data_IF_353073906065
#
_entry.id   IF_353073906065
#
_cell.length_a   1.000
_cell.length_b   1.000
_cell.length_c   1.000
_cell.angle_alpha   90.00
_cell.angle_beta   90.00
_cell.angle_gamma   90.00
#
_symmetry.space_group_name_H-M   'P 1'
#
loop_
_entity.id
_entity.type
_entity.pdbx_description
1 polymer ?
#
# COMPACT_ATOMS: atom_id res chain seq x y z
N UNK A 1 -10.91 9.42 7.54
CA UNK A 1 -9.44 9.75 6.70
C UNK A 1 -9.23 8.68 6.02
N UNK A 2 -9.97 7.82 5.94
CA UNK A 2 -9.29 6.45 5.42
C UNK A 2 -9.79 6.27 4.36
N UNK A 3 -10.88 6.83 3.53
CA UNK A 3 -11.93 6.15 2.70
C UNK A 3 -11.23 7.34 1.33
N UNK A 4 -10.63 8.05 1.31
CA UNK A 4 -10.19 8.72 0.23
C UNK A 4 -8.84 9.43 0.39
N UNK A 5 -7.52 9.08 -0.74
CA UNK A 5 -6.28 9.64 -0.07
C UNK A 5 -6.07 10.42 -0.95
N UNK A 6 -6.89 11.29 -1.68
CA UNK A 6 -7.00 12.73 -2.30
C UNK A 6 -6.92 13.61 -0.85
N UNK A 7 -7.39 13.05 -0.01
CA UNK A 7 -7.68 14.40 1.23
C UNK A 7 -6.23 14.21 2.15
N UNK A 8 -5.17 13.56 1.72
CA UNK A 8 -3.91 13.35 2.48
C UNK A 8 -2.97 14.38 1.66
N UNK A 9 -2.29 15.36 3.21
CA UNK A 9 -1.58 16.41 2.56
C UNK A 9 0.18 15.45 1.72
N UNK A 10 0.26 14.96 0.66
CA UNK A 10 0.79 14.06 -0.16
C UNK A 10 1.69 15.27 -1.05
N UNK A 11 2.96 14.24 -1.13
CA UNK A 11 4.17 15.17 -2.16
C UNK A 11 3.45 15.16 -3.36
N UNK A 12 3.99 16.05 -4.56
CA UNK A 12 3.42 15.45 -5.98
C UNK A 12 4.26 13.98 -6.36
N UNK A 13 5.07 13.56 -5.92
CA UNK A 13 5.58 12.46 -6.50
C UNK A 13 4.47 11.13 -6.01
N UNK A 14 4.38 11.43 -4.82
CA UNK A 14 3.00 10.56 -3.67
C UNK A 14 1.75 10.37 -4.42
N UNK A 15 1.11 11.75 -5.02
CA UNK A 15 0.27 12.11 -5.94
C UNK A 15 -0.10 10.79 -7.29
N UNK A 16 1.26 11.36 -7.71
CA UNK A 16 1.19 10.54 -9.55
C UNK A 16 1.34 8.81 -9.13
N UNK A 17 2.00 8.21 -8.09
CA UNK A 17 2.06 7.17 -7.64
C UNK A 17 0.53 6.43 -7.31
N UNK A 18 -0.27 7.23 -6.55
CA UNK A 18 -1.41 6.85 -6.14
C UNK A 18 -2.53 6.73 -7.17
N UNK A 19 -2.17 8.11 -8.16
CA UNK A 19 -3.04 7.63 -9.22
C UNK A 19 -2.93 7.16 -9.67
N UNK A 20 -1.83 6.42 -10.50
CA UNK A 20 -1.45 5.54 -10.85
C UNK A 20 -2.03 4.29 -10.61
N UNK A 21 -1.74 4.04 -9.42
CA UNK A 21 -1.84 2.66 -8.75
C UNK A 21 -3.87 2.58 -9.02
N UNK A 22 -4.25 3.91 -8.73
CA UNK A 22 -6.00 3.52 -8.86
C UNK A 22 -6.68 3.62 -10.02
N UNK A 23 -6.29 4.25 -11.19
CA UNK A 23 -5.98 3.55 -12.47
C UNK A 23 -5.69 2.15 -12.89
N UNK A 24 -4.34 1.89 -12.48
CA UNK A 24 -4.36 -0.25 -13.00
C UNK A 24 -4.68 -0.64 -12.19
N UNK A 25 -5.64 0.01 -11.04
CA UNK A 25 -6.76 -1.15 -10.47
C UNK A 25 -8.32 -1.36 -10.83
N UNK A 26 -8.43 -0.09 -11.31
CA UNK A 26 -9.95 0.08 -11.52
C UNK A 26 -10.23 -0.30 -13.39
N UNK A 27 -9.33 0.32 -14.22
CA UNK A 27 -9.27 -0.11 -15.40
C UNK A 27 -8.00 -0.05 -16.15
N UNK A 28 -7.34 -1.03 -15.96
CA UNK A 28 -6.00 -1.52 -16.45
C UNK A 28 -5.41 -1.61 -17.65
N UNK A 29 -7.07 -1.76 -18.66
CA UNK A 29 -6.93 -1.68 -20.14
C UNK A 29 -6.63 -0.77 -20.49
N UNK A 30 -6.93 0.69 -20.32
CA UNK A 30 -7.02 2.03 -20.54
C UNK A 30 -5.55 2.71 -19.82
N UNK A 31 -4.68 1.75 -19.16
CA UNK A 31 -2.74 2.11 -19.63
C UNK A 31 -2.52 2.49 -20.04
N UNK A 32 -1.85 3.62 -20.59
CA UNK A 32 -0.75 3.92 -21.91
C UNK A 32 0.68 4.20 -21.42
N UNK A 33 1.61 4.47 -22.31
CA UNK A 33 2.87 5.24 -21.86
C UNK A 33 2.58 6.91 -21.41
N UNK A 34 1.66 7.21 -21.50
CA UNK A 34 1.45 8.29 -21.24
C UNK A 34 1.29 8.68 -19.27
N UNK A 35 0.80 7.49 -18.44
CA UNK A 35 0.92 6.94 -17.29
C UNK A 35 1.96 6.96 -16.80
N UNK A 36 2.62 6.62 -17.54
CA UNK A 36 4.49 6.51 -17.21
C UNK A 36 5.32 7.54 -17.45
N UNK A 37 4.60 8.32 -18.48
CA UNK A 37 5.51 9.58 -18.93
C UNK A 37 5.39 10.70 -17.49
N UNK A 38 3.94 10.33 -16.31
CA UNK A 38 3.55 11.24 -15.57
C UNK A 38 4.32 10.87 -14.03
N UNK A 39 4.49 9.50 -14.18
CA UNK A 39 5.17 8.92 -12.95
C UNK A 39 6.61 9.60 -13.28
N UNK A 40 7.24 9.45 -14.48
CA UNK A 40 8.69 10.07 -14.81
C UNK A 40 8.95 11.96 -14.33
N UNK A 41 7.50 12.56 -15.05
CA UNK A 41 7.96 14.19 -14.99
C UNK A 41 7.60 14.48 -13.02
N UNK A 42 6.77 13.09 -12.26
CA UNK A 42 6.71 13.11 -10.92
C UNK A 42 8.13 12.95 -9.97
N UNK A 43 9.29 12.40 -11.00
CA UNK A 43 10.75 11.91 -10.52
C UNK A 43 10.91 11.06 -9.95
N UNK A 44 9.84 9.87 -10.58
CA UNK A 44 9.69 8.60 -10.49
C UNK A 44 11.09 7.82 -11.83
N UNK A 45 12.12 6.60 -10.98
CA UNK A 45 13.04 6.32 -11.85
C UNK A 45 11.92 5.01 -12.66
N UNK A 46 12.73 4.53 -13.48
CA UNK A 46 12.06 3.29 -14.35
C UNK A 46 11.86 2.20 -12.81
N UNK A 47 12.91 2.25 -12.03
CA UNK A 47 13.02 1.29 -11.49
C UNK A 47 11.52 1.25 -10.25
N UNK A 48 11.91 2.37 -10.17
CA UNK A 48 10.25 2.55 -9.40
C UNK A 48 9.37 2.01 -9.70
N UNK A 49 9.06 2.99 -11.16
CA UNK A 49 7.80 2.28 -11.95
C UNK A 49 7.90 0.96 -11.70
N UNK A 50 8.52 0.40 -12.44
CA UNK A 50 8.42 -1.20 -12.01
C UNK A 50 7.65 -1.61 -10.51
N UNK A 51 8.63 -1.02 -9.56
CA UNK A 51 8.18 -2.06 -8.07
C UNK A 51 7.03 -1.11 -7.90
N UNK A 52 6.24 -0.16 -8.37
CA UNK A 52 4.97 0.50 -8.14
C UNK A 52 3.65 -0.63 -8.90
N UNK A 53 4.62 -0.92 -10.24
CA UNK A 53 3.43 -1.81 -11.01
C UNK A 53 3.15 -2.79 -9.94
N UNK A 54 4.52 -3.65 -9.69
CA UNK A 54 4.43 -4.68 -9.20
C UNK A 54 3.64 -5.11 -8.19
N UNK A 55 3.83 -4.04 -7.06
CA UNK A 55 2.84 -4.20 -6.09
C UNK A 55 1.75 -3.88 -5.90
N UNK A 56 1.16 -3.02 -7.02
CA UNK A 56 0.00 -2.57 -6.99
C UNK A 56 -0.60 -4.28 -8.08
N UNK A 57 0.17 -4.57 -8.66
CA UNK A 57 -0.48 -5.99 -9.57
C UNK A 57 -0.81 -7.16 -8.21
N UNK A 58 0.30 -7.04 -7.62
CA UNK A 58 0.41 -8.32 -6.38
C UNK A 58 -0.52 -7.91 -5.41
N UNK A 59 -1.07 -6.95 -4.85
CA UNK A 59 -1.67 -6.36 -4.24
C UNK A 59 -3.86 -7.14 -5.13
N UNK A 60 -3.74 -6.70 -6.37
CA UNK A 60 -4.95 -6.67 -6.98
C UNK A 60 -5.17 -8.31 -7.61
N UNK A 61 -3.91 -9.26 -7.12
CA UNK A 61 -3.97 -10.20 -7.54
C UNK A 61 -4.74 -11.27 -6.74
N UNK A 62 -3.99 -10.55 -5.49
CA UNK A 62 -4.33 -11.19 -4.19
C UNK A 62 -5.57 -10.94 -3.42
N UNK A 63 -6.10 -10.02 -3.40
CA UNK A 63 -7.38 -10.20 -2.94
C UNK A 63 -7.94 -10.45 -4.09
N UNK A 64 -8.42 -10.30 -5.53
CA UNK A 64 -8.96 -11.70 -6.33
C UNK A 64 -8.72 -13.14 -6.12
N UNK A 65 -8.18 -13.37 -5.75
CA UNK A 65 -7.74 -14.67 -5.02
C UNK A 65 -8.85 -15.09 -3.46
N UNK A 66 -8.18 -14.20 -2.73
CA UNK A 66 -8.96 -14.63 -1.70
C UNK A 66 -9.97 -14.41 -1.53
N UNK A 67 -11.10 -12.77 -1.93
CA UNK A 67 -12.20 -12.58 -2.15
C UNK A 67 -12.64 -13.57 -3.33
N UNK A 68 -12.62 -13.60 -4.27
CA UNK A 68 -12.79 -14.85 -5.03
C UNK A 68 -13.17 -16.59 -4.44
N UNK A 69 -12.18 -16.74 -3.57
CA UNK A 69 -12.32 -17.95 -3.45
C UNK A 69 -13.04 -18.15 -1.83
N UNK A 70 -13.59 -17.01 -1.62
CA UNK A 70 -14.10 -16.91 0.07
C UNK A 70 -13.32 -17.06 1.07
N UNK A 71 -11.50 -17.03 1.26
CA UNK A 71 -10.68 -17.42 2.06
C UNK A 71 -11.36 -16.33 2.95
N UNK A 72 -11.31 -16.68 4.45
CA UNK A 72 -11.36 -16.05 5.26
C UNK A 72 -9.89 -16.18 6.31
N UNK A 73 -9.98 -15.35 6.39
CA UNK A 73 -8.54 -15.20 7.49
C UNK A 73 -8.67 -15.95 8.72
N UNK A 74 -8.13 -16.79 8.87
CA UNK A 74 -7.86 -17.74 9.99
C UNK A 74 -7.15 -16.86 11.62
N UNK A 75 -8.07 -17.27 12.45
CA UNK A 75 -7.16 -16.40 13.62
C UNK A 75 -6.01 -16.37 13.86
N UNK A 76 -4.88 -17.30 12.98
CA UNK A 76 -3.86 -17.26 13.27
C UNK A 76 -2.80 -16.20 12.39
N UNK A 77 -3.75 -15.33 11.16
CA UNK A 77 -3.31 -14.31 10.93
C UNK A 77 -3.49 -13.15 11.37
N UNK A 78 -4.36 -12.92 12.00
CA UNK A 78 -4.55 -12.03 13.03
C UNK A 78 -3.45 -12.22 14.27
N UNK A 79 -3.22 -12.98 14.96
CA UNK A 79 -2.57 -13.53 15.91
C UNK A 79 -1.11 -12.76 15.10
N UNK A 80 -0.44 -13.14 14.29
CA UNK A 80 0.45 -13.11 13.79
C UNK A 80 0.77 -11.49 13.30
N UNK A 81 -0.36 -11.06 12.83
CA UNK A 81 -0.83 -9.40 12.33
C UNK A 81 -0.48 -8.84 13.60
N UNK A 82 -0.61 -9.19 14.98
CA UNK A 82 -0.43 -8.59 15.74
C UNK A 82 0.92 -8.56 16.24
N UNK A 83 1.30 -10.08 16.77
CA UNK A 83 2.76 -10.10 17.37
C UNK A 83 3.86 -9.49 16.21
N UNK A 84 3.21 -9.47 15.06
CA UNK A 84 4.42 -8.42 14.54
C UNK A 84 3.88 -7.16 14.59
N UNK A 85 3.00 -6.69 15.79
CA UNK A 85 3.01 -5.03 15.63
C UNK A 85 3.41 -5.00 16.91
N UNK A 86 3.54 -5.73 17.61
CA UNK A 86 4.26 -5.71 19.12
C UNK A 86 5.56 -5.58 19.02
N UNK A 87 6.35 -7.05 18.25
CA UNK A 87 7.47 -6.88 17.96
C UNK A 87 8.02 -5.41 17.36
N UNK A 88 7.34 -4.49 16.66
CA UNK A 88 7.97 -3.50 15.74
C UNK A 88 8.06 -1.88 16.90
N UNK A 89 6.69 -2.19 17.59
CA UNK A 89 6.67 -1.19 19.18
C UNK A 89 8.01 -1.52 19.63
N UNK A 90 8.56 -3.27 20.21
CA UNK A 90 9.72 -3.28 21.39
C UNK A 90 11.17 -2.48 20.06
N UNK A 91 10.87 -3.11 19.12
CA UNK A 91 12.27 -2.37 18.65
C UNK A 91 12.60 -1.04 17.91
N UNK A 92 11.27 -0.03 17.98
CA UNK A 92 11.42 1.11 18.39
C UNK A 92 11.34 2.02 19.43
N UNK A 93 10.99 1.57 20.71
CA UNK A 93 11.76 1.93 22.15
C UNK A 93 13.06 1.70 22.38
N UNK A 94 13.40 0.30 22.31
CA UNK A 94 15.11 0.11 22.27
C UNK A 94 15.52 0.81 21.07
N UNK A 95 15.04 1.45 19.91
CA UNK A 95 15.89 2.69 19.03
C UNK A 95 15.52 4.04 19.35
N UNK A 96 14.49 4.53 20.48
CA UNK A 96 14.32 5.42 21.15
C UNK A 96 13.38 6.60 19.99
N UNK A 97 13.10 5.50 18.84
CA UNK A 97 12.36 6.30 18.00
C UNK A 97 10.71 6.38 17.79
N UNK A 98 10.02 7.27 17.97
CA UNK A 98 8.20 7.02 17.96
C UNK A 98 7.78 6.18 16.60
N UNK A 99 7.02 5.54 17.03
CA UNK A 99 5.92 4.85 16.23
C UNK A 99 5.41 5.29 15.28
N UNK A 100 5.16 4.98 14.28
CA UNK A 100 4.18 5.16 13.08
C UNK A 100 2.71 5.50 13.22
N UNK A 101 1.69 6.21 13.33
CA UNK A 101 0.09 6.42 12.98
C UNK A 101 -0.27 4.82 12.93
N UNK A 102 -0.86 4.23 13.96
CA UNK A 102 -1.55 2.95 13.39
C UNK A 102 -3.14 2.62 13.14
N UNK A 103 -3.25 3.51 11.74
CA UNK A 103 -4.44 3.86 11.06
C UNK A 103 -5.59 2.57 11.44
N UNK A 104 -4.62 0.97 11.19
CA UNK A 104 -5.34 -0.01 11.50
C UNK A 104 -5.91 -0.87 12.88
N UNK A 105 -5.63 0.13 14.13
CA UNK A 105 -5.91 -0.61 14.89
C UNK A 105 -5.60 -2.02 15.30
N UNK A 106 -4.07 -2.35 14.89
CA UNK A 106 -3.53 -3.70 14.55
C UNK A 106 -2.96 -3.79 15.95
N UNK A 107 -2.66 -2.74 16.38
CA UNK A 107 -1.62 -2.93 17.91
C UNK A 107 -2.58 -2.94 18.74
N UNK A 108 -2.86 -3.23 20.21
CA UNK A 108 -3.91 -3.44 21.34
C UNK A 108 -3.44 -2.29 21.95
N UNK A 109 -4.38 -1.65 22.39
CA UNK A 109 -4.84 -0.36 23.06
C UNK A 109 -4.62 -0.70 24.27
#
# INVERSE_FOLDING_TARGET
MKDDWRKADLSKPDYAMLEYAEKLSLAPSMMNEGDIANLRDAGWTDRDILDIAHVCAYFNFRVRMVDGLGLELGDWQLERSKAGAERAQVLADQRGQAMPADPWGVRAS
#
